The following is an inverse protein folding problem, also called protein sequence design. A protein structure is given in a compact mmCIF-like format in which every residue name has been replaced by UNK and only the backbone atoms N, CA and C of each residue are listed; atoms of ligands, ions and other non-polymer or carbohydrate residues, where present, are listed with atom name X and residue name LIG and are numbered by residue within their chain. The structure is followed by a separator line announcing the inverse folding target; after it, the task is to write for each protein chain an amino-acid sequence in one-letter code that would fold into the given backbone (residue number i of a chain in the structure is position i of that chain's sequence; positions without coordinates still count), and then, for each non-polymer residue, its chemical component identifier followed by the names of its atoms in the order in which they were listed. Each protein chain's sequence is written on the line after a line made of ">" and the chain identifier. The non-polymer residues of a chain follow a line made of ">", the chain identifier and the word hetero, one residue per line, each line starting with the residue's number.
data_IF_855230960825
#
_entry.id   IF_855230960825
#
_cell.length_a   1.000
_cell.length_b   1.000
_cell.length_c   1.000
_cell.angle_alpha   90.00
_cell.angle_beta   90.00
_cell.angle_gamma   90.00
#
_symmetry.space_group_name_H-M   'P 1'
#
loop_
_entity.id
_entity.type
_entity.pdbx_description
1 polymer ?
#
# COMPACT_ATOMS: atom_id res chain seq x y z
N UNK A 1 3.34 -5.53 -13.98
CA UNK A 1 3.29 -7.02 -13.13
C UNK A 1 1.21 -6.87 -12.56
N UNK A 2 1.31 -8.02 -13.21
CA UNK A 2 -0.37 -8.52 -12.69
C UNK A 2 -0.21 -9.67 -11.79
N UNK A 3 -0.28 -9.14 -10.73
CA UNK A 3 -0.35 -9.94 -9.56
C UNK A 3 -1.52 -9.85 -9.29
N UNK A 4 -2.21 -11.15 -9.22
CA UNK A 4 -3.83 -11.59 -9.04
C UNK A 4 -4.17 -11.37 -7.64
N UNK A 5 -5.29 -10.89 -6.59
CA UNK A 5 -5.31 -11.00 -5.16
C UNK A 5 -5.43 -11.91 -4.88
N UNK A 6 -4.66 -12.77 -3.75
CA UNK A 6 -4.90 -13.79 -3.22
C UNK A 6 -5.00 -13.53 -1.65
N UNK A 7 -5.73 -13.68 -0.99
CA UNK A 7 -6.03 -13.32 0.35
C UNK A 7 -5.27 -14.04 1.31
N UNK A 8 -3.95 -14.75 0.90
CA UNK A 8 -3.20 -15.83 1.59
C UNK A 8 -2.15 -14.55 1.84
N UNK A 9 -2.09 -13.96 0.79
CA UNK A 9 -1.15 -12.51 0.83
C UNK A 9 -0.93 -11.64 1.85
N UNK A 10 -1.99 -11.65 2.43
CA UNK A 10 -2.46 -10.45 3.85
C UNK A 10 -1.68 -11.51 5.09
N UNK A 11 -1.92 -12.95 5.03
CA UNK A 11 -1.77 -13.37 6.24
C UNK A 11 -0.86 -14.30 6.41
N UNK A 12 0.25 -14.55 5.03
CA UNK A 12 1.69 -14.93 5.24
C UNK A 12 2.37 -14.07 5.41
N UNK A 13 3.60 -14.02 5.86
CA UNK A 13 4.50 -13.43 7.02
C UNK A 13 5.70 -14.15 6.60
N UNK A 14 6.00 -15.71 6.14
CA UNK A 14 7.03 -16.68 6.07
C UNK A 14 8.25 -15.84 5.72
N UNK A 15 8.55 -14.78 4.88
CA UNK A 15 9.77 -14.38 4.71
C UNK A 15 10.67 -13.62 5.03
N UNK A 16 10.24 -12.96 6.35
CA UNK A 16 10.58 -12.46 7.24
C UNK A 16 10.71 -11.64 8.24
N UNK A 17 11.13 -12.14 9.48
CA UNK A 17 10.74 -11.56 10.60
C UNK A 17 9.78 -9.83 11.05
N UNK A 18 8.60 -9.62 10.34
CA UNK A 18 7.84 -8.47 10.61
C UNK A 18 7.19 -7.80 9.62
N UNK A 19 7.51 -8.45 8.40
CA UNK A 19 6.78 -8.02 7.34
C UNK A 19 5.72 -8.68 6.54
N UNK A 20 4.50 -8.34 6.23
CA UNK A 20 3.27 -8.96 5.80
C UNK A 20 3.59 -9.20 4.17
N UNK A 21 3.67 -10.30 3.37
CA UNK A 21 3.72 -10.21 2.43
C UNK A 21 2.45 -9.03 1.23
N UNK A 22 1.38 -8.31 2.04
CA UNK A 22 1.03 -7.13 1.47
C UNK A 22 1.84 -6.32 1.84
N UNK A 23 3.09 -5.84 3.10
CA UNK A 23 3.81 -4.99 2.43
C UNK A 23 4.60 -5.16 1.49
N UNK A 24 4.88 -6.09 1.34
CA UNK A 24 5.94 -6.49 0.22
C UNK A 24 4.89 -6.00 -1.49
N UNK A 25 4.17 -6.44 -1.24
CA UNK A 25 3.24 -5.80 -2.51
C UNK A 25 2.72 -4.28 -2.28
N UNK A 26 2.55 -3.71 -1.35
CA UNK A 26 2.57 -2.28 -1.57
C UNK A 26 3.79 -1.72 -1.77
N UNK A 27 4.85 -2.40 -0.75
CA UNK A 27 6.32 -1.41 -1.79
C UNK A 27 6.85 -2.18 -3.19
N UNK A 28 6.27 -2.77 -3.56
CA UNK A 28 7.04 -2.74 -4.91
C UNK A 28 6.03 -1.97 -5.63
N UNK A 29 5.02 -1.46 -5.32
CA UNK A 29 4.01 -0.32 -5.78
C UNK A 29 4.30 0.41 -5.82
N UNK A 30 5.53 0.92 -4.26
CA UNK A 30 6.31 1.85 -4.43
C UNK A 30 7.17 2.30 -5.26
N UNK A 31 7.52 1.72 -5.79
CA UNK A 31 9.30 1.48 -6.97
C UNK A 31 8.50 2.38 -8.15
N UNK A 32 7.25 2.68 -8.50
CA UNK A 32 6.85 4.30 -9.20
C UNK A 32 7.21 5.03 -8.51
N UNK A 33 7.02 5.57 -7.42
CA UNK A 33 6.97 6.86 -6.77
C UNK A 33 8.34 6.61 -6.36
N UNK A 34 9.16 5.54 -6.06
CA UNK A 34 10.29 5.92 -5.74
C UNK A 34 11.10 6.49 -6.57
N UNK A 35 11.26 6.13 -7.80
CA UNK A 35 11.59 6.85 -9.69
C UNK A 35 10.70 7.97 -9.84
N UNK A 36 9.86 8.48 -8.66
CA UNK A 36 9.30 9.70 -9.28
C UNK A 36 10.48 11.14 -9.85
N UNK A 37 10.82 11.37 -9.21
CA UNK A 37 12.30 12.50 -9.41
C UNK A 37 13.31 11.53 -10.19
N UNK A 38 13.21 10.65 -10.27
CA UNK A 38 14.71 10.19 -11.59
C UNK A 38 14.05 9.70 -12.57
N UNK A 39 12.67 9.39 -13.48
CA UNK A 39 11.73 10.09 -14.10
C UNK A 39 11.75 11.21 -14.45
N UNK A 40 11.10 12.03 -13.40
CA UNK A 40 10.81 13.36 -13.80
C UNK A 40 12.04 14.29 -13.96
N UNK A 41 12.92 14.01 -13.82
CA UNK A 41 14.53 14.59 -14.03
C UNK A 41 14.82 14.24 -15.56
N UNK A 42 14.49 12.94 -16.36
CA UNK A 42 14.78 12.38 -17.19
C UNK A 42 13.84 12.84 -18.20
N UNK A 43 12.95 14.04 -18.32
CA UNK A 43 12.45 14.50 -19.15
C UNK A 43 12.96 15.97 -19.62
N UNK A 44 12.48 16.08 -20.89
CA UNK A 44 13.16 17.51 -21.20
C UNK A 44 13.40 18.60 -20.23
N UNK A 45 13.89 19.23 -20.50
CA UNK A 45 13.90 20.89 -19.72
C UNK A 45 13.16 21.41 -20.66
N UNK A 46 13.26 21.41 -21.90
CA UNK A 46 12.46 22.38 -23.10
C UNK A 46 11.96 21.45 -24.01
N UNK A 47 10.61 21.55 -24.23
CA UNK A 47 9.52 21.06 -25.84
C UNK A 47 8.40 20.78 -24.58
N UNK A 48 7.54 20.28 -25.62
CA UNK A 48 5.95 19.79 -25.05
C UNK A 48 6.19 18.61 -23.74
N UNK A 49 6.13 18.63 -22.84
CA UNK A 49 5.94 17.62 -21.71
C UNK A 49 4.49 17.07 -21.46
N UNK A 50 3.60 17.37 -22.29
CA UNK A 50 1.92 16.70 -22.15
C UNK A 50 2.12 15.65 -22.30
N UNK A 51 2.31 15.05 -23.12
CA UNK A 51 2.40 13.97 -23.81
C UNK A 51 2.68 12.67 -22.75
N UNK A 52 4.37 12.76 -21.90
CA UNK A 52 4.96 12.20 -21.48
C UNK A 52 4.66 12.27 -20.02
N UNK A 53 4.38 13.59 -19.46
CA UNK A 53 3.58 14.18 -18.06
C UNK A 53 2.23 13.20 -17.87
N UNK A 54 1.19 13.43 -19.24
CA UNK A 54 -0.12 12.35 -18.97
C UNK A 54 -0.24 11.03 -18.76
N UNK A 55 1.41 9.92 -19.41
CA UNK A 55 1.71 9.08 -19.62
C UNK A 55 1.78 8.66 -18.19
N UNK A 56 2.52 9.54 -17.57
CA UNK A 56 3.22 9.54 -16.13
C UNK A 56 1.67 9.32 -15.43
N UNK A 57 1.03 10.44 -15.24
CA UNK A 57 0.24 10.41 -14.74
C UNK A 57 -0.55 9.71 -14.49
N UNK A 58 -1.30 9.01 -15.84
CA UNK A 58 -2.33 7.90 -15.84
C UNK A 58 -1.26 6.08 -14.84
N UNK A 59 -0.33 6.07 -15.52
CA UNK A 59 0.68 5.40 -14.42
C UNK A 59 0.47 5.45 -13.25
N UNK A 60 0.73 6.76 -12.69
CA UNK A 60 0.26 6.83 -11.06
C UNK A 60 -0.94 6.71 -10.49
N UNK A 61 -1.76 6.98 -11.69
CA UNK A 61 -3.19 6.89 -10.78
C UNK A 61 -3.13 5.30 -10.94
N UNK A 62 -3.31 4.66 -11.81
CA UNK A 62 -3.32 3.05 -11.94
C UNK A 62 -2.69 2.54 -10.80
N UNK A 63 -1.45 2.99 -10.28
CA UNK A 63 -0.84 2.34 -9.09
C UNK A 63 -1.56 2.48 -7.85
N UNK A 64 -1.69 4.06 -7.89
CA UNK A 64 -2.42 4.23 -6.77
C UNK A 64 -3.94 3.83 -6.37
N UNK A 65 -4.95 3.51 -7.56
CA UNK A 65 -5.79 2.64 -7.41
C UNK A 65 -5.59 1.26 -6.46
N UNK A 66 -4.92 0.78 -7.53
CA UNK A 66 -4.03 -0.56 -7.07
C UNK A 66 -3.77 -0.70 -5.60
N UNK A 67 -2.87 0.22 -5.60
CA UNK A 67 -2.46 0.10 -3.95
C UNK A 67 -3.69 0.32 -2.47
N UNK A 68 -4.67 1.22 -3.41
CA UNK A 68 -6.03 1.11 -2.20
C UNK A 68 -6.69 0.03 -2.00
N UNK A 69 -6.96 -0.69 -2.94
CA UNK A 69 -7.58 -1.93 -3.54
C UNK A 69 -6.94 -3.52 -2.52
N UNK A 70 -5.91 -3.31 -2.60
CA UNK A 70 -4.68 -4.01 -2.01
C UNK A 70 -5.17 -3.83 -0.10
N UNK A 71 -4.79 -2.52 -0.25
CA UNK A 71 -4.73 -1.81 1.26
C UNK A 71 -6.46 -2.31 2.15
N UNK A 72 -7.04 -1.95 1.05
CA UNK A 72 -8.73 -2.00 1.40
C UNK A 72 -9.32 -4.08 1.74
N UNK A 73 -9.04 -4.61 1.33
CA UNK A 73 -8.50 -5.87 0.43
C UNK A 73 -7.75 -6.68 1.98
N UNK A 74 -6.74 -6.20 2.15
CA UNK A 74 -5.76 -7.00 2.92
C UNK A 74 -6.39 -6.68 4.77
N UNK A 75 -7.51 -5.16 4.89
CA UNK A 75 -7.78 -5.02 5.77
C UNK A 75 -9.18 -6.10 6.07
N UNK A 76 -9.59 -5.72 5.58
CA UNK A 76 -11.17 -7.06 5.32
C UNK A 76 -10.64 -7.95 6.02
N UNK A 77 -9.43 -8.94 4.95
CA UNK A 77 -9.47 -10.23 5.83
C UNK A 77 -8.45 -10.26 7.19
N UNK A 78 -7.61 -9.12 7.48
CA UNK A 78 -7.04 -9.27 8.73
C UNK A 78 -8.85 -8.89 9.89
N UNK A 79 -9.23 -8.14 9.84
CA UNK A 79 -10.16 -7.75 10.51
C UNK A 79 -11.19 -9.03 11.06
N UNK A 80 -11.44 -10.08 9.76
CA UNK A 80 -12.19 -10.62 9.68
C UNK A 80 -11.27 -12.28 10.76
N UNK A 81 -10.07 -12.21 10.61
CA UNK A 81 -9.29 -13.05 11.08
C UNK A 81 -9.40 -12.93 12.60
N UNK A 82 -9.44 -11.60 13.11
CA UNK A 82 -8.93 -10.44 14.34
C UNK A 82 -10.14 -11.01 15.00
N UNK A 83 -11.47 -11.09 14.31
CA UNK A 83 -12.86 -11.02 15.30
C UNK A 83 -12.78 -12.67 15.55
N UNK A 84 -12.43 -13.51 14.48
CA UNK A 84 -12.23 -14.75 14.59
C UNK A 84 -11.49 -15.28 15.92
N UNK A 85 -10.24 -14.47 15.74
CA UNK A 85 -9.40 -14.97 16.74
C UNK A 85 -9.73 -14.46 18.50
N UNK A 86 -10.40 -13.48 17.95
CA UNK A 86 -10.91 -12.88 19.28
C UNK A 86 -12.23 -13.35 20.06
N UNK A 87 -13.02 -14.06 19.36
CA UNK A 87 -14.01 -14.97 19.44
C UNK A 87 -13.82 -16.30 20.45
N UNK A 88 -12.69 -17.02 19.19
CA UNK A 88 -12.09 -17.67 19.98
C UNK A 88 -11.33 -17.80 21.41
N UNK A 89 -10.57 -17.07 21.72
CA UNK A 89 -9.57 -16.46 22.76
C UNK A 89 -11.19 -15.94 23.98
N UNK A 90 -11.81 -15.79 23.55
CA UNK A 90 -12.65 -15.60 24.98
C UNK A 90 -13.47 -16.57 25.02
N UNK A 91 -13.70 -17.53 24.42
CA UNK A 91 -13.85 -18.90 24.11
C UNK A 91 -12.86 -19.26 25.47
N UNK A 92 -11.87 -19.82 25.05
CA UNK A 92 -10.90 -20.65 25.87
C UNK A 92 -9.61 -19.54 26.38
N UNK A 93 -9.48 -18.75 27.21
CA UNK A 93 -8.56 -17.31 28.19
C UNK A 93 -7.59 -18.17 28.17
N UNK A 94 -7.17 -19.59 28.97
CA UNK A 94 -6.04 -20.12 29.22
C UNK A 94 -5.36 -20.40 28.11
N UNK A 95 -5.47 -20.39 26.57
CA UNK A 95 -5.31 -20.77 25.64
C UNK A 95 -4.11 -19.60 25.00
N UNK A 96 -2.66 -19.51 25.20
CA UNK A 96 -2.23 -18.48 25.22
C UNK A 96 -1.63 -19.07 23.35
N UNK A 97 -1.74 -19.43 22.99
CA UNK A 97 -2.02 -19.74 21.52
C UNK A 97 -2.79 -18.63 20.87
N UNK A 98 -4.40 -18.68 21.15
CA UNK A 98 -5.01 -18.07 21.02
C UNK A 98 -4.98 -16.11 21.23
N UNK A 99 -4.19 -15.91 22.28
CA UNK A 99 -4.09 -14.62 22.28
C UNK A 99 -2.79 -14.40 22.08
N UNK A 100 -1.67 -15.20 21.63
CA UNK A 100 -0.69 -14.40 20.88
C UNK A 100 -1.50 -14.50 19.34
N UNK A 101 -1.97 -15.09 18.81
CA UNK A 101 -2.78 -14.91 17.52
C UNK A 101 -3.08 -13.53 17.69
N UNK A 102 -4.24 -13.41 18.36
CA UNK A 102 -4.87 -11.57 18.38
C UNK A 102 -3.51 -11.06 18.58
N UNK A 103 -2.76 -10.63 19.31
CA UNK A 103 -1.49 -9.72 19.52
C UNK A 103 -0.87 -9.87 18.17
N UNK A 104 -0.78 -11.19 17.47
CA UNK A 104 -0.21 -10.54 16.38
C UNK A 104 -1.06 -10.03 14.93
N UNK A 105 -2.24 -10.27 15.45
CA UNK A 105 -3.08 -9.80 13.94
C UNK A 105 -3.59 -8.61 14.39
N UNK A 106 -3.61 -7.81 15.76
CA UNK A 106 -3.37 -6.08 16.22
C UNK A 106 -2.57 -5.32 15.94
N UNK A 107 -1.40 -6.12 16.16
CA UNK A 107 0.09 -5.84 15.00
C UNK A 107 -0.08 -5.19 13.55
N UNK A 108 -0.87 -6.84 13.09
CA UNK A 108 -0.68 -6.59 11.56
C UNK A 108 -2.01 -5.51 10.86
N UNK A 109 -2.81 -5.28 11.67
CA UNK A 109 -3.81 -4.54 11.48
C UNK A 109 -3.43 -3.00 11.72
N UNK A 110 -2.68 -2.73 12.61
CA UNK A 110 -1.76 -1.27 13.21
C UNK A 110 -1.06 -1.00 12.20
N UNK A 111 -0.24 -1.80 11.22
CA UNK A 111 0.77 -1.77 10.38
C UNK A 111 0.21 -1.19 8.84
N UNK A 112 -0.92 -2.34 8.49
CA UNK A 112 -1.68 -1.63 7.00
C UNK A 112 -2.17 -0.68 7.62
N UNK A 113 -3.01 -0.26 8.98
CA UNK A 113 -3.71 1.18 9.10
C UNK A 113 -2.37 2.31 8.85
N UNK A 114 -0.72 2.47 9.17
CA UNK A 114 -0.13 3.02 8.52
C UNK A 114 0.48 2.92 7.16
N UNK A 115 0.39 2.26 6.68
CA UNK A 115 0.15 2.42 5.25
C UNK A 115 -0.28 3.43 4.55
N UNK A 116 -2.05 3.63 5.45
CA UNK A 116 -3.06 4.33 4.28
C UNK A 116 -2.45 5.53 4.69
N UNK A 117 -1.90 6.04 5.72
CA UNK A 117 -0.93 7.51 6.02
C UNK A 117 0.47 7.46 4.70
N UNK A 118 0.86 6.67 5.14
CA UNK A 118 2.18 6.60 4.34
C UNK A 118 1.78 6.73 2.37
N UNK A 119 0.61 6.26 1.93
CA UNK A 119 -0.02 6.37 0.54
C UNK A 119 -0.46 7.84 0.69
N UNK A 120 -0.99 8.57 1.37
CA UNK A 120 -1.11 10.41 1.76
C UNK A 120 0.04 11.23 1.52
N UNK A 121 1.32 10.63 2.10
CA UNK A 121 1.87 11.25 1.91
C UNK A 121 2.82 11.03 0.51
N UNK A 122 2.85 9.82 0.14
CA UNK A 122 3.38 9.75 -0.93
C UNK A 122 2.16 10.48 -1.87
N UNK A 123 1.08 10.26 -2.28
CA UNK A 123 0.23 11.40 -3.03
C UNK A 123 0.42 12.81 -2.77
N UNK A 124 0.56 13.38 -1.63
CA UNK A 124 0.85 14.51 -1.80
C UNK A 124 2.13 15.23 -2.64
N UNK A 125 3.57 13.99 -2.35
CA UNK A 125 4.80 14.59 -2.59
C UNK A 125 4.86 14.55 -3.99
N UNK A 126 3.87 13.36 -4.86
CA UNK A 126 3.79 13.29 -6.10
C UNK A 126 2.87 13.77 -6.89
N UNK A 127 1.99 14.71 -5.93
CA UNK A 127 0.93 16.05 -6.53
C UNK A 127 2.17 16.90 -6.72
N UNK A 128 2.73 17.83 -5.49
CA UNK A 128 3.52 18.58 -5.78
C UNK A 128 4.57 18.50 -6.40
N UNK A 129 5.21 17.45 -6.71
CA UNK A 129 6.06 17.40 -8.11
C UNK A 129 6.12 17.38 -9.72
N UNK A 130 4.13 16.60 -9.96
CA UNK A 130 3.64 16.64 -10.84
C UNK A 130 3.42 18.10 -10.99
N UNK A 131 2.74 18.69 -10.39
CA UNK A 131 2.33 20.26 -10.36
C UNK A 131 3.64 21.55 -10.42
N UNK A 132 5.07 21.26 -10.15
CA UNK A 132 5.91 21.84 -10.35
C UNK A 132 6.84 21.66 -11.93
N UNK A 133 6.57 20.45 -12.10
CA UNK A 133 7.29 19.93 -13.52
C UNK A 133 6.48 19.95 -14.47
N UNK A 134 5.20 19.43 -14.72
CA UNK A 134 4.31 19.31 -15.21
C UNK A 134 2.98 20.29 -15.58
N UNK A 135 2.72 20.87 -14.49
CA UNK A 135 1.48 21.84 -14.55
C UNK A 135 0.26 21.51 -14.57
N UNK A 136 0.29 20.02 -13.63
CA UNK A 136 -0.74 18.94 -13.38
C UNK A 136 -1.31 18.93 -12.24
N UNK A 137 -2.81 19.17 -11.89
CA UNK A 137 -2.68 19.15 -10.19
C UNK A 137 -3.38 17.24 -10.46
N UNK A 138 -3.00 16.62 -9.54
CA UNK A 138 -4.04 15.43 -9.07
C UNK A 138 -4.99 15.88 -7.97
N UNK A 139 -5.53 14.22 -7.76
CA UNK A 139 -6.59 14.57 -6.94
C UNK A 139 -6.11 13.91 -5.98
N UNK A 140 -6.30 14.94 -4.52
CA UNK A 140 -5.24 14.68 -3.45
C UNK A 140 -6.85 13.20 -2.73
N UNK A 141 -6.21 12.80 -1.95
CA UNK A 141 -6.88 11.72 -1.00
C UNK A 141 -7.72 12.15 0.28
#
# INVERSE_FOLDING_TARGET
>A
MNMPFDPSVCLDFSYFKGMSTCKHVIKELRRVDDNLNIRLNRLPRHGDLTAPCADFRDQLLAVYQRRAEWIVRCSEVIHYELDTARTAAATDPTNLHLSNKVKELERKHRLLANESTVESILRDRTATALKRKCHITLPTA
#
